data_IF_842159150417
#
_entry.id   IF_842159150417
#
_cell.length_a   1.000
_cell.length_b   1.000
_cell.length_c   1.000
_cell.angle_alpha   90.00
_cell.angle_beta   90.00
_cell.angle_gamma   90.00
#
_symmetry.space_group_name_H-M   'P 1'
#
loop_
_entity.id
_entity.type
_entity.pdbx_description
1 polymer ?
#
# COMPACT_ATOMS: atom_id res chain seq x y z
N UNK A 1 13.96 -103.43 58.79
CA UNK A 1 13.56 -102.02 59.07
C UNK A 1 13.81 -101.03 57.49
N UNK A 2 13.80 -102.21 55.69
CA UNK A 2 13.76 -101.41 54.97
C UNK A 2 12.30 -101.25 54.06
N UNK A 3 11.62 -102.13 55.16
CA UNK A 3 10.01 -101.66 54.39
C UNK A 3 9.68 -101.06 54.70
N UNK A 4 9.43 -100.09 55.52
CA UNK A 4 8.79 -98.67 56.22
C UNK A 4 9.54 -97.57 55.05
N UNK A 5 10.52 -97.52 55.10
CA UNK A 5 11.77 -96.56 54.06
C UNK A 5 11.05 -96.28 52.40
N UNK A 6 11.10 -97.62 51.65
CA UNK A 6 10.56 -98.00 50.34
C UNK A 6 8.83 -97.72 50.29
N UNK A 7 7.98 -97.91 51.00
CA UNK A 7 6.21 -97.31 51.16
C UNK A 7 6.41 -96.04 51.55
N UNK A 8 7.15 -95.33 52.11
CA UNK A 8 7.10 -93.88 52.36
C UNK A 8 7.72 -93.23 50.78
N UNK A 9 8.78 -93.51 50.00
CA UNK A 9 9.65 -93.35 48.75
C UNK A 9 8.39 -93.32 47.62
N UNK A 10 8.11 -94.78 47.92
CA UNK A 10 6.20 -94.77 46.65
C UNK A 10 5.70 -93.44 46.85
N UNK A 11 5.07 -93.40 48.29
CA UNK A 11 4.09 -92.53 48.28
C UNK A 11 4.13 -91.08 48.42
N UNK A 12 5.74 -90.23 48.74
CA UNK A 12 6.27 -89.34 47.90
C UNK A 12 6.22 -89.45 46.08
N UNK A 13 6.55 -90.30 45.89
CA UNK A 13 6.81 -90.03 44.50
C UNK A 13 4.85 -89.99 43.68
N UNK A 14 4.05 -90.64 44.37
CA UNK A 14 3.38 -90.73 43.71
C UNK A 14 2.40 -89.49 44.21
N UNK A 15 2.12 -88.61 45.13
CA UNK A 15 1.96 -87.45 45.28
C UNK A 15 2.30 -86.15 44.13
N UNK A 16 3.83 -86.28 44.53
CA UNK A 16 4.42 -85.83 43.35
C UNK A 16 3.88 -85.84 41.88
N UNK A 17 3.16 -86.92 41.27
CA UNK A 17 2.94 -87.38 40.18
C UNK A 17 1.36 -86.53 40.15
N UNK A 18 0.61 -86.37 41.53
CA UNK A 18 -0.95 -86.06 41.37
C UNK A 18 -0.59 -84.24 41.22
N UNK A 19 0.61 -83.95 42.09
CA UNK A 19 0.62 -82.77 42.49
C UNK A 19 1.40 -81.08 40.63
N UNK A 20 2.10 -82.73 40.22
CA UNK A 20 2.48 -82.45 38.78
C UNK A 20 1.07 -82.12 37.94
N UNK A 21 -0.12 -83.19 37.90
CA UNK A 21 -1.14 -83.22 37.14
C UNK A 21 -1.96 -82.06 37.20
N UNK A 22 -2.47 -81.93 38.58
CA UNK A 22 -2.90 -80.74 39.11
C UNK A 22 -2.44 -79.30 38.60
N UNK A 23 -0.88 -79.02 38.82
CA UNK A 23 -0.76 -77.92 37.82
C UNK A 23 -1.23 -77.93 36.79
N UNK A 24 -1.11 -79.00 35.93
CA UNK A 24 -1.00 -79.05 33.91
C UNK A 24 -2.36 -78.67 34.30
N UNK A 25 -3.58 -79.25 34.95
CA UNK A 25 -4.95 -78.82 34.79
C UNK A 25 -5.20 -77.13 35.04
N UNK A 26 -4.18 -77.00 36.44
CA UNK A 26 -4.66 -75.47 36.61
C UNK A 26 -4.25 -74.54 35.37
N UNK A 27 -3.18 -74.78 34.82
CA UNK A 27 -2.48 -73.91 33.50
C UNK A 27 -3.34 -74.12 32.17
N UNK A 28 -4.49 -75.39 32.16
CA UNK A 28 -5.13 -75.42 30.93
C UNK A 28 -6.07 -75.06 31.56
N UNK A 29 -6.61 -74.57 32.76
CA UNK A 29 -7.84 -73.69 33.10
C UNK A 29 -7.69 -72.18 32.95
N UNK A 30 -6.73 -71.78 33.35
CA UNK A 30 -6.41 -70.48 32.99
C UNK A 30 -5.73 -69.89 31.39
N UNK A 31 -5.42 -70.90 30.81
CA UNK A 31 -5.41 -70.95 28.99
C UNK A 31 -6.58 -71.11 28.42
N UNK A 32 -7.94 -71.96 28.63
CA UNK A 32 -8.96 -71.86 28.15
C UNK A 32 -9.72 -70.78 28.85
N UNK A 33 -9.56 -70.19 29.92
CA UNK A 33 -10.48 -69.09 30.32
C UNK A 33 -9.79 -68.28 30.07
N UNK A 34 -8.95 -67.74 29.14
CA UNK A 34 -8.72 -66.47 28.49
C UNK A 34 -9.32 -66.60 26.63
N UNK A 35 -8.83 -67.97 26.49
CA UNK A 35 -9.72 -68.53 24.92
C UNK A 35 -10.96 -68.11 25.06
N UNK A 36 -11.69 -68.42 26.07
CA UNK A 36 -13.24 -67.86 26.47
C UNK A 36 -13.61 -66.73 25.99
N UNK A 37 -12.64 -65.75 26.56
CA UNK A 37 -12.49 -64.45 26.56
C UNK A 37 -12.80 -64.11 25.26
N UNK A 38 -12.27 -64.80 24.26
CA UNK A 38 -11.92 -64.57 22.56
C UNK A 38 -13.38 -64.88 21.90
N UNK A 39 -14.00 -66.06 22.45
CA UNK A 39 -15.11 -66.28 22.29
C UNK A 39 -16.19 -65.40 22.38
N UNK A 40 -16.51 -64.99 23.74
CA UNK A 40 -17.10 -64.00 24.32
C UNK A 40 -17.15 -62.86 23.95
N UNK A 41 -16.04 -62.42 23.30
CA UNK A 41 -16.05 -61.19 22.34
C UNK A 41 -16.51 -60.92 21.00
N UNK A 42 -15.90 -62.36 20.37
CA UNK A 42 -16.96 -62.70 19.32
C UNK A 42 -18.17 -62.69 19.01
N UNK A 43 -18.99 -63.50 20.36
CA UNK A 43 -20.56 -64.14 20.91
C UNK A 43 -20.93 -61.98 20.82
N UNK A 44 -20.49 -61.54 21.96
CA UNK A 44 -20.94 -60.17 22.01
C UNK A 44 -21.49 -59.65 20.29
N UNK A 45 -20.53 -59.29 19.62
CA UNK A 45 -20.88 -58.71 18.29
C UNK A 45 -21.93 -59.37 17.30
N UNK A 46 -22.68 -60.60 17.84
CA UNK A 46 -23.49 -61.26 17.54
C UNK A 46 -24.89 -61.02 18.46
N UNK A 47 -24.73 -61.18 19.35
CA UNK A 47 -25.92 -61.18 20.02
C UNK A 47 -26.61 -59.63 20.62
N UNK A 48 -28.17 -59.78 20.02
CA UNK A 48 -28.68 -59.00 20.20
C UNK A 48 -28.60 -57.50 21.68
N UNK A 49 -28.94 -56.01 21.27
CA UNK A 49 -28.85 -55.26 22.47
C UNK A 49 -29.80 -55.97 23.18
N UNK A 50 -29.47 -55.85 25.15
CA UNK A 50 -30.49 -56.31 26.12
C UNK A 50 -30.48 -57.85 26.37
N UNK A 51 -30.12 -58.75 25.43
CA UNK A 51 -29.88 -60.46 25.33
C UNK A 51 -28.82 -60.70 25.53
N UNK A 52 -27.18 -60.20 26.34
CA UNK A 52 -26.13 -60.29 26.14
C UNK A 52 -26.05 -61.37 27.86
N UNK A 53 -26.83 -60.53 29.09
CA UNK A 53 -26.32 -61.17 30.17
C UNK A 53 -27.50 -62.49 30.19
N UNK A 54 -28.31 -62.54 29.58
CA UNK A 54 -29.05 -63.94 29.03
C UNK A 54 -28.22 -64.99 28.56
N UNK A 55 -27.89 -64.60 27.51
CA UNK A 55 -26.98 -65.59 26.23
C UNK A 55 -25.54 -66.21 27.34
N UNK A 56 -24.88 -64.99 27.55
CA UNK A 56 -23.87 -65.96 29.04
C UNK A 56 -24.18 -66.44 29.65
N UNK A 57 -25.28 -66.55 30.54
CA UNK A 57 -25.99 -67.42 31.82
C UNK A 57 -26.49 -68.46 30.55
N UNK A 58 -27.25 -68.43 29.80
CA UNK A 58 -27.65 -69.76 29.75
C UNK A 58 -26.63 -70.40 28.68
N UNK A 59 -25.93 -70.32 27.92
CA UNK A 59 -24.21 -70.72 26.88
C UNK A 59 -22.93 -70.79 27.89
N UNK A 60 -22.70 -70.17 28.66
CA UNK A 60 -21.31 -69.96 29.36
C UNK A 60 -21.33 -70.46 30.81
N UNK A 61 -22.62 -70.37 31.34
CA UNK A 61 -23.00 -70.95 32.71
C UNK A 61 -22.05 -69.64 33.42
N UNK A 62 -22.12 -68.40 33.68
CA UNK A 62 -21.11 -67.50 34.16
C UNK A 62 -21.96 -65.96 34.39
N UNK A 63 -22.13 -65.46 35.37
CA UNK A 63 -22.01 -64.04 35.64
C UNK A 63 -22.04 -63.51 34.08
N UNK A 64 -22.54 -62.08 34.06
CA UNK A 64 -22.10 -61.14 32.70
C UNK A 64 -21.13 -60.34 33.32
N UNK A 65 -20.89 -60.15 34.71
CA UNK A 65 -19.05 -59.26 35.12
C UNK A 65 -18.29 -60.62 34.86
N UNK A 66 -18.33 -61.73 35.12
CA UNK A 66 -17.62 -62.73 34.77
C UNK A 66 -16.95 -62.95 33.71
N UNK A 67 -17.87 -63.03 32.70
CA UNK A 67 -16.91 -62.69 31.39
C UNK A 67 -16.86 -61.72 30.91
N UNK A 68 -17.31 -60.35 31.20
CA UNK A 68 -16.39 -59.17 30.85
C UNK A 68 -15.41 -59.25 31.55
N UNK A 69 -14.61 -59.49 32.79
CA UNK A 69 -13.51 -59.55 33.07
C UNK A 69 -12.80 -60.59 32.31
N UNK A 70 -12.86 -61.66 31.74
CA UNK A 70 -12.60 -62.90 31.05
C UNK A 70 -12.00 -62.07 29.03
N UNK A 71 -12.98 -61.16 28.65
CA UNK A 71 -13.42 -60.55 27.90
C UNK A 71 -12.04 -59.48 27.75
N UNK A 72 -12.10 -58.63 28.78
CA UNK A 72 -10.75 -57.15 29.04
C UNK A 72 -9.82 -58.25 29.16
N UNK A 73 -9.31 -59.98 29.87
CA UNK A 73 -8.23 -60.28 29.78
C UNK A 73 -7.73 -60.20 28.60
N UNK A 74 -8.58 -61.37 27.97
CA UNK A 74 -8.57 -61.33 26.32
C UNK A 74 -8.02 -60.61 25.73
N UNK A 75 -8.06 -59.08 25.63
CA UNK A 75 -8.19 -57.81 24.79
C UNK A 75 -6.48 -57.36 25.32
N UNK A 76 -5.86 -57.74 27.11
CA UNK A 76 -5.23 -56.89 27.43
C UNK A 76 -4.01 -58.06 26.99
N UNK A 77 -3.98 -59.24 27.48
CA UNK A 77 -3.16 -60.23 27.38
C UNK A 77 -3.64 -61.80 26.43
N UNK A 78 -4.71 -61.63 25.81
CA UNK A 78 -4.51 -63.01 25.04
C UNK A 78 -3.16 -63.12 24.10
N UNK A 79 -2.51 -62.47 23.54
CA UNK A 79 -1.52 -62.06 23.09
C UNK A 79 0.17 -62.63 23.73
N UNK A 80 -0.13 -63.08 24.90
CA UNK A 80 1.06 -62.24 25.84
C UNK A 80 1.19 -64.22 26.30
N UNK A 81 1.86 -65.36 25.48
CA UNK A 81 2.19 -66.49 26.40
C UNK A 81 2.95 -66.52 27.70
N UNK A 82 3.40 -65.63 28.53
CA UNK A 82 3.49 -65.44 29.85
C UNK A 82 2.69 -65.23 30.71
N UNK A 83 1.36 -64.42 30.29
CA UNK A 83 -0.05 -64.66 30.79
C UNK A 83 -0.79 -65.72 30.44
N UNK A 84 -0.48 -66.31 30.00
CA UNK A 84 -1.80 -67.39 28.99
C UNK A 84 -1.88 -68.68 30.25
N UNK A 85 -0.16 -68.66 30.67
CA UNK A 85 -0.12 -69.88 32.05
C UNK A 85 -0.67 -69.32 33.33
N UNK A 86 -0.86 -68.48 33.50
CA UNK A 86 -1.11 -67.77 34.83
C UNK A 86 -2.33 -67.74 35.54
N UNK A 87 -2.49 -68.07 36.73
CA UNK A 87 -3.73 -68.70 37.60
C UNK A 87 -4.53 -67.59 37.22
N UNK A 88 -5.69 -67.18 36.90
CA UNK A 88 -7.03 -66.43 36.90
C UNK A 88 -6.87 -65.27 38.26
N UNK A 89 -6.62 -65.87 39.10
CA UNK A 89 -6.40 -65.03 40.36
C UNK A 89 -5.23 -63.19 39.97
N UNK A 90 -3.91 -63.67 40.04
CA UNK A 90 -3.30 -62.99 38.74
C UNK A 90 -3.51 -62.02 38.00
N UNK A 91 -4.08 -63.16 36.77
CA UNK A 91 -4.27 -62.24 35.49
C UNK A 91 -5.40 -60.83 35.66
N UNK A 92 -6.93 -61.21 36.90
CA UNK A 92 -7.93 -60.52 37.20
C UNK A 92 -7.02 -59.00 37.80
N UNK A 93 -5.63 -59.24 38.43
CA UNK A 93 -5.16 -58.23 39.25
C UNK A 93 -4.19 -57.52 38.60
N UNK A 94 -4.01 -57.99 37.26
CA UNK A 94 -3.62 -57.23 36.30
C UNK A 94 -3.99 -56.72 35.69
N UNK A 95 -5.55 -56.70 35.31
CA UNK A 95 -6.53 -55.61 34.64
C UNK A 95 -6.09 -54.52 35.68
N UNK A 96 -5.61 -54.18 36.90
CA UNK A 96 -5.51 -52.79 37.12
C UNK A 96 -4.68 -51.91 36.72
N UNK A 97 -3.65 -52.44 36.33
CA UNK A 97 -2.74 -51.98 35.51
C UNK A 97 -2.48 -50.67 34.61
N UNK A 98 -2.23 -49.53 34.71
CA UNK A 98 -2.37 -49.16 33.15
C UNK A 98 -2.13 -49.14 32.04
N UNK A 99 -3.34 -48.55 30.50
CA UNK A 99 -3.14 -49.33 29.61
C UNK A 99 -1.70 -48.90 28.88
N UNK A 100 -0.85 -50.02 28.52
CA UNK A 100 0.11 -49.52 27.80
C UNK A 100 1.64 -50.09 28.16
N UNK A 101 1.42 -50.24 30.19
CA UNK A 101 2.33 -50.90 30.95
C UNK A 101 2.07 -52.09 31.46
N UNK A 102 2.32 -52.75 30.41
CA UNK A 102 1.61 -54.22 30.84
C UNK A 102 2.53 -54.46 30.64
N UNK A 103 3.58 -55.12 29.28
CA UNK A 103 4.95 -55.71 28.70
C UNK A 103 6.29 -55.45 29.90
N UNK A 104 6.35 -54.09 30.55
CA UNK A 104 7.09 -53.15 30.86
C UNK A 104 6.74 -54.26 32.43
N UNK A 105 5.66 -54.07 33.05
CA UNK A 105 4.91 -55.14 34.20
C UNK A 105 6.02 -56.39 34.21
N UNK A 106 5.68 -57.08 32.99
CA UNK A 106 5.84 -58.47 32.86
C UNK A 106 7.06 -58.68 33.07
N UNK A 107 7.72 -57.72 32.00
CA UNK A 107 9.53 -57.74 32.19
C UNK A 107 10.19 -57.37 33.23
N UNK A 108 9.61 -56.61 34.45
CA UNK A 108 10.06 -55.94 35.44
C UNK A 108 9.65 -56.91 37.02
N UNK A 109 9.19 -57.83 36.87
CA UNK A 109 8.56 -58.84 37.84
C UNK A 109 8.02 -59.95 37.25
N UNK A 110 8.65 -61.21 38.03
CA UNK A 110 8.45 -62.53 37.98
C UNK A 110 7.11 -63.19 38.34
N UNK A 111 5.94 -62.94 37.74
CA UNK A 111 4.41 -62.85 37.86
C UNK A 111 4.40 -64.29 38.03
N UNK A 112 5.52 -64.94 37.32
CA UNK A 112 4.99 -66.91 37.70
C UNK A 112 5.27 -67.12 39.15
N UNK A 113 6.66 -66.52 39.62
CA UNK A 113 6.86 -66.89 40.79
C UNK A 113 5.76 -66.20 42.17
N UNK A 114 5.73 -64.95 41.64
CA UNK A 114 5.05 -64.49 43.00
C UNK A 114 3.33 -64.79 43.01
N UNK A 115 3.22 -64.57 44.49
CA UNK A 115 2.11 -64.65 44.90
C UNK A 115 0.61 -63.64 44.41
N UNK A 116 -0.32 -64.07 44.53
CA UNK A 116 -1.55 -63.05 43.50
C UNK A 116 -1.59 -62.18 44.59
N UNK A 117 -1.06 -61.68 45.70
CA UNK A 117 -0.83 -60.85 46.91
C UNK A 117 0.18 -59.85 46.20
N UNK A 118 1.38 -60.29 46.10
CA UNK A 118 2.65 -59.92 45.65
C UNK A 118 1.89 -59.33 44.31
N UNK A 119 1.67 -59.99 43.23
CA UNK A 119 0.90 -59.14 42.00
C UNK A 119 0.26 -58.24 42.56
N UNK A 120 -1.13 -58.65 43.02
CA UNK A 120 -1.68 -56.99 43.38
C UNK A 120 -0.84 -55.99 43.84
N UNK A 121 0.03 -55.92 44.72
CA UNK A 121 0.93 -54.97 45.56
C UNK A 121 2.01 -54.74 44.39
N UNK A 122 2.32 -55.24 43.42
CA UNK A 122 3.53 -54.82 42.40
C UNK A 122 2.49 -53.56 41.51
N UNK A 123 1.07 -54.63 41.08
CA UNK A 123 0.21 -53.69 40.26
C UNK A 123 -0.24 -52.26 40.87
N UNK A 124 -0.52 -52.23 42.28
CA UNK A 124 -0.60 -50.99 43.07
C UNK A 124 0.12 -50.32 42.97
N UNK A 125 1.78 -50.66 43.07
CA UNK A 125 2.77 -49.54 42.98
C UNK A 125 2.80 -48.82 41.46
N UNK A 126 2.68 -49.37 40.49
CA UNK A 126 3.07 -48.96 39.42
C UNK A 126 1.50 -48.20 38.78
N UNK A 127 0.51 -48.38 39.42
CA UNK A 127 -1.13 -47.12 39.34
C UNK A 127 -0.10 -46.26 39.97
N UNK A 128 0.23 -46.09 41.42
CA UNK A 128 0.53 -45.01 42.12
C UNK A 128 1.62 -44.17 41.64
N UNK A 129 2.47 -44.86 40.98
CA UNK A 129 3.61 -43.90 39.88
C UNK A 129 3.06 -43.20 38.61
N UNK A 130 2.47 -44.30 37.67
CA UNK A 130 1.76 -43.83 36.98
C UNK A 130 0.72 -42.44 36.79
N UNK A 131 -0.18 -42.57 38.20
CA UNK A 131 -0.68 -40.84 38.69
C UNK A 131 -0.05 -39.92 39.19
N UNK A 132 1.23 -40.90 39.71
CA UNK A 132 1.82 -39.72 40.47
C UNK A 132 2.83 -39.17 39.02
N UNK A 133 2.74 -39.55 38.37
CA UNK A 133 3.74 -39.04 36.65
C UNK A 133 2.75 -37.68 35.98
N UNK A 134 1.44 -38.78 35.54
CA UNK A 134 0.34 -37.92 35.24
C UNK A 134 0.22 -36.06 35.78
N UNK A 135 0.22 -36.32 37.42
CA UNK A 135 -0.29 -35.21 38.04
C UNK A 135 0.82 -34.28 37.86
N UNK A 136 1.96 -34.84 38.08
CA UNK A 136 3.70 -33.96 37.39
C UNK A 136 3.46 -33.15 36.20
N UNK A 137 3.15 -33.88 35.29
CA UNK A 137 2.90 -33.19 34.28
C UNK A 137 2.27 -32.25 34.09
N UNK A 138 0.92 -32.65 34.33
CA UNK A 138 -0.76 -32.03 34.52
C UNK A 138 -0.32 -30.35 35.09
N UNK A 139 0.81 -30.83 36.15
CA UNK A 139 1.27 -29.35 37.54
C UNK A 139 2.33 -28.50 36.84
N UNK A 140 3.34 -29.32 35.73
CA UNK A 140 4.18 -28.31 34.89
C UNK A 140 3.46 -28.28 33.56
N UNK A 141 2.43 -28.71 33.22
CA UNK A 141 1.80 -28.04 32.22
C UNK A 141 1.19 -26.82 32.93
N UNK A 142 0.49 -26.64 33.60
CA UNK A 142 -0.50 -26.13 34.13
C UNK A 142 0.66 -24.80 34.81
N UNK A 143 2.01 -24.83 35.02
CA UNK A 143 2.94 -23.73 35.63
C UNK A 143 2.93 -22.83 34.43
N UNK A 144 3.26 -23.62 33.39
CA UNK A 144 3.91 -23.43 31.83
C UNK A 144 2.69 -22.58 31.30
N UNK A 145 1.54 -22.68 31.08
CA UNK A 145 0.74 -22.34 30.85
C UNK A 145 0.77 -20.78 31.46
N UNK A 146 0.47 -20.97 32.57
CA UNK A 146 0.71 -19.64 33.50
C UNK A 146 2.04 -18.88 33.53
N UNK A 147 2.99 -19.32 32.91
CA UNK A 147 3.59 -18.25 32.81
C UNK A 147 3.91 -17.76 31.58
N UNK A 148 3.34 -19.00 30.48
CA UNK A 148 2.87 -17.62 29.26
C UNK A 148 2.25 -16.94 29.14
N UNK A 149 1.11 -17.17 29.94
CA UNK A 149 -0.24 -16.34 30.25
C UNK A 149 0.68 -15.26 30.84
N UNK A 150 1.11 -14.77 31.64
CA UNK A 150 2.01 -13.98 32.56
C UNK A 150 2.91 -12.98 31.35
N UNK A 151 3.34 -13.74 30.51
CA UNK A 151 4.28 -13.31 29.52
C UNK A 151 3.48 -12.24 28.50
N UNK A 152 2.49 -12.81 28.05
CA UNK A 152 1.45 -12.92 27.30
C UNK A 152 0.76 -11.26 27.56
N UNK A 153 0.65 -11.00 29.56
CA UNK A 153 -0.16 -10.03 29.88
C UNK A 153 0.60 -8.89 29.96
N UNK A 154 2.12 -8.83 30.08
CA UNK A 154 2.77 -7.75 29.82
C UNK A 154 3.48 -6.97 28.77
N UNK A 155 2.69 -5.47 28.95
CA UNK A 155 2.56 -4.89 27.43
C UNK A 155 4.02 -4.75 26.81
N UNK A 156 4.26 -4.69 25.53
CA UNK A 156 5.56 -5.19 25.15
C UNK A 156 6.07 -3.18 25.87
N UNK A 157 7.29 -3.91 26.39
CA UNK A 157 8.06 -2.64 26.66
C UNK A 157 8.62 -1.85 25.81
N UNK A 158 8.38 -0.52 25.41
CA UNK A 158 8.75 0.25 24.38
C UNK A 158 9.79 0.82 24.92
N UNK A 159 10.93 1.04 24.28
CA UNK A 159 12.07 1.72 24.85
C UNK A 159 11.65 3.02 24.59
N UNK A 160 12.67 3.36 25.38
CA UNK A 160 12.54 5.30 25.82
C UNK A 160 13.30 5.77 24.80
N UNK A 161 13.66 5.40 24.41
CA UNK A 161 14.74 6.37 23.01
C UNK A 161 13.50 6.16 22.00
N UNK A 162 12.99 5.48 21.97
CA UNK A 162 11.48 4.59 20.50
C UNK A 162 10.79 5.77 20.80
N UNK A 163 10.32 6.31 21.78
CA UNK A 163 9.82 6.87 22.23
C UNK A 163 9.95 8.75 21.84
N UNK A 164 11.18 8.90 22.85
CA UNK A 164 11.57 9.97 22.43
C UNK A 164 12.03 10.45 20.67
N UNK A 165 11.97 9.34 20.07
CA UNK A 165 12.07 9.45 18.54
C UNK A 165 10.35 9.99 17.74
N UNK A 166 9.98 8.94 18.24
CA UNK A 166 8.88 9.25 17.92
C UNK A 166 8.21 10.62 18.27
N UNK A 167 8.67 11.43 19.64
CA UNK A 167 8.45 12.49 19.74
C UNK A 167 9.39 13.71 18.86
N UNK A 168 9.96 13.58 18.77
CA UNK A 168 11.09 14.35 17.85
C UNK A 168 10.71 14.15 16.44
N UNK A 169 10.04 13.64 16.18
CA UNK A 169 9.37 13.13 14.54
C UNK A 169 7.90 14.03 14.85
N UNK A 170 7.26 13.83 15.52
CA UNK A 170 6.10 14.48 15.81
C UNK A 170 5.93 15.56 15.81
N UNK A 171 7.19 16.43 16.52
CA UNK A 171 7.38 17.75 16.19
C UNK A 171 8.24 18.05 14.89
N UNK A 172 8.58 17.28 14.39
CA UNK A 172 9.00 17.51 12.98
C UNK A 172 7.60 17.82 11.85
N UNK A 173 6.74 16.77 11.75
CA UNK A 173 6.08 16.82 10.91
C UNK A 173 5.00 17.99 11.45
N UNK A 174 4.98 18.66 12.45
CA UNK A 174 4.07 19.76 13.40
C UNK A 174 5.12 20.76 12.25
N UNK A 175 5.97 21.53 12.21
CA UNK A 175 6.81 22.11 11.59
C UNK A 175 6.60 22.52 10.10
N UNK A 176 6.41 20.93 9.33
CA UNK A 176 6.39 21.15 8.00
C UNK A 176 5.07 21.37 7.94
N UNK A 177 4.13 20.65 8.70
CA UNK A 177 2.60 21.57 8.50
C UNK A 177 2.58 23.10 8.61
N UNK A 178 2.93 23.70 9.50
CA UNK A 178 2.83 24.59 9.27
C UNK A 178 3.25 25.52 8.08
N UNK A 179 4.49 24.80 7.98
CA UNK A 179 5.23 25.75 6.89
C UNK A 179 4.30 25.32 5.65
N UNK A 180 4.11 24.12 5.41
CA UNK A 180 2.56 24.01 3.95
C UNK A 180 1.61 24.58 4.25
N UNK A 181 1.31 25.27 5.20
CA UNK A 181 -0.05 26.08 5.43
C UNK A 181 0.24 27.72 5.06
N UNK A 182 1.29 27.68 5.77
CA UNK A 182 2.07 29.43 5.03
C UNK A 182 1.96 29.19 3.40
N UNK A 183 2.73 28.38 2.71
CA UNK A 183 2.83 27.92 1.29
C UNK A 183 1.30 28.02 0.60
N UNK A 184 0.48 27.43 1.79
CA UNK A 184 -0.90 27.58 0.98
C UNK A 184 -1.51 28.61 0.64
N UNK A 185 -1.26 29.96 1.71
CA UNK A 185 -2.36 30.73 1.94
C UNK A 185 -1.67 32.02 1.43
N UNK A 186 0.05 31.89 0.84
CA UNK A 186 1.03 32.65 0.13
C UNK A 186 0.83 32.57 -1.25
N UNK A 187 0.59 31.12 -1.50
CA UNK A 187 0.12 30.54 -3.13
C UNK A 187 -1.80 31.34 -3.47
N UNK A 188 -2.91 30.77 -2.34
CA UNK A 188 -3.60 31.93 -2.55
C UNK A 188 -3.45 33.29 -2.95
N UNK A 189 -2.90 33.72 -1.99
CA UNK A 189 -2.88 35.37 -2.31
C UNK A 189 -2.50 35.69 -3.74
N UNK A 190 -1.27 35.08 -4.26
CA UNK A 190 -0.89 35.51 -5.50
C UNK A 190 -1.48 35.18 -6.81
N UNK A 191 -2.59 33.89 -6.01
CA UNK A 191 -3.85 33.52 -7.55
C UNK A 191 -4.71 34.81 -7.24
N UNK A 192 -4.96 35.04 -6.54
CA UNK A 192 -5.62 36.27 -5.94
C UNK A 192 -5.60 37.47 -7.33
N UNK A 193 -4.34 37.77 -6.82
CA UNK A 193 -3.41 38.96 -7.66
C UNK A 193 -3.11 38.83 -8.94
N UNK A 194 -3.27 37.78 -9.01
CA UNK A 194 -3.18 37.35 -10.66
C UNK A 194 -4.07 37.60 -11.51
N UNK A 195 -5.73 36.79 -10.77
CA UNK A 195 -6.67 37.10 -11.31
C UNK A 195 -6.98 38.47 -11.70
N UNK A 196 -7.15 39.49 -10.74
CA UNK A 196 -6.61 40.75 -10.44
C UNK A 196 -6.32 41.43 -11.70
N UNK A 197 -4.91 41.21 -11.84
CA UNK A 197 -3.99 41.90 -12.99
C UNK A 197 -4.81 41.38 -14.33
N UNK A 198 -5.18 39.78 -14.20
CA UNK A 198 -5.13 39.85 -15.87
C UNK A 198 -7.30 40.39 -16.49
N UNK A 199 -7.83 40.73 -15.04
CA UNK A 199 -8.91 41.80 -15.75
C UNK A 199 -8.77 42.97 -16.18
N UNK A 200 -7.70 43.34 -15.15
CA UNK A 200 -7.01 44.35 -15.51
C UNK A 200 -6.51 44.94 -16.59
N UNK A 201 -5.79 44.02 -17.13
CA UNK A 201 -5.31 43.77 -18.68
C UNK A 201 -6.13 43.87 -19.32
N UNK A 202 -7.38 42.80 -19.43
CA UNK A 202 -8.20 42.88 -20.18
C UNK A 202 -9.35 44.27 -20.31
N UNK A 203 -9.47 44.70 -19.11
CA UNK A 203 -9.99 46.01 -19.24
C UNK A 203 -9.08 46.91 -20.02
N UNK A 204 -7.87 47.05 -19.76
CA UNK A 204 -7.09 47.65 -20.71
C UNK A 204 -7.00 47.70 -22.25
N UNK A 205 -7.09 46.04 -22.53
CA UNK A 205 -7.52 46.18 -23.58
C UNK A 205 -8.36 46.00 -24.90
N UNK A 206 -9.53 46.45 -24.09
CA UNK A 206 -10.69 46.33 -24.33
C UNK A 206 -10.74 48.17 -24.60
N UNK A 207 -10.41 48.99 -23.78
CA UNK A 207 -10.27 50.09 -24.02
C UNK A 207 -9.37 50.75 -25.44
N UNK A 208 -8.09 49.67 -25.40
CA UNK A 208 -7.03 49.97 -26.55
C UNK A 208 -8.25 49.65 -28.15
N UNK A 209 -8.57 49.06 -27.90
CA UNK A 209 -9.60 48.49 -29.14
C UNK A 209 -10.43 49.35 -29.51
N UNK A 210 -11.07 50.19 -28.38
CA UNK A 210 -12.21 50.91 -28.17
C UNK A 210 -11.76 52.34 -29.29
N UNK A 211 -10.73 52.63 -28.43
CA UNK A 211 -9.62 53.92 -29.26
C UNK A 211 -9.28 53.62 -30.59
N UNK A 212 -9.24 52.22 -30.59
CA UNK A 212 -8.72 52.29 -32.45
C UNK A 212 -9.93 52.42 -33.16
N UNK A 213 -10.93 52.05 -33.29
CA UNK A 213 -11.95 52.01 -33.77
C UNK A 213 -12.64 53.58 -33.95
N UNK A 214 -12.12 54.29 -32.84
CA UNK A 214 -12.70 55.97 -33.07
C UNK A 214 -11.60 56.14 -33.37
N UNK A 215 -10.19 55.88 -33.62
CA UNK A 215 -9.33 56.65 -34.21
C UNK A 215 -9.74 56.21 -35.93
N UNK A 216 -10.02 54.77 -35.92
CA UNK A 216 -10.18 54.29 -37.43
C UNK A 216 -11.90 55.25 -38.10
N UNK A 217 -12.27 55.51 -37.45
CA UNK A 217 -13.34 56.11 -37.68
C UNK A 217 -13.60 58.17 -38.29
N UNK A 218 -12.64 58.31 -36.94
CA UNK A 218 -12.52 59.91 -37.72
C UNK A 218 -11.36 59.66 -38.42
N UNK A 219 -10.39 58.66 -39.09
CA UNK A 219 -9.48 59.04 -39.82
C UNK A 219 -10.64 58.56 -40.98
N UNK A 220 -11.41 57.89 -41.44
CA UNK A 220 -12.47 57.48 -42.28
C UNK A 220 -13.04 58.75 -42.87
N UNK A 221 -13.27 59.76 -41.78
CA UNK A 221 -14.51 60.77 -41.70
C UNK A 221 -13.41 61.84 -42.43
N UNK A 222 -12.09 62.21 -41.97
CA UNK A 222 -11.12 63.49 -42.98
C UNK A 222 -11.16 62.92 -44.09
N UNK A 223 -10.82 61.77 -44.20
CA UNK A 223 -10.39 61.24 -45.80
C UNK A 223 -11.51 61.81 -46.37
N UNK A 224 -12.88 61.41 -46.18
CA UNK A 224 -14.41 61.73 -46.90
C UNK A 224 -14.38 63.70 -46.90
N UNK A 225 -13.99 63.99 -45.91
CA UNK A 225 -13.68 65.56 -45.93
C UNK A 225 -13.04 66.46 -46.71
N UNK A 226 -11.61 65.50 -46.70
CA UNK A 226 -10.32 66.07 -47.68
C UNK A 226 -10.77 65.48 -49.17
N UNK A 227 -11.68 64.26 -49.62
CA UNK A 227 -12.24 64.39 -50.66
C UNK A 227 -12.97 65.16 -51.40
N UNK A 228 -14.14 65.91 -50.02
CA UNK A 228 -15.00 67.00 -50.45
C UNK A 228 -14.36 67.92 -51.09
N UNK A 229 -13.66 68.46 -50.27
CA UNK A 229 -12.71 69.54 -49.94
C UNK A 229 -12.04 69.70 -51.65
N UNK A 230 -11.56 68.78 -52.11
CA UNK A 230 -11.04 68.29 -53.11
C UNK A 230 -11.64 68.75 -54.72
N UNK A 231 -12.90 68.31 -54.20
CA UNK A 231 -14.22 68.52 -55.27
C UNK A 231 -13.97 69.58 -55.34
N UNK A 232 -14.80 70.44 -54.38
CA UNK A 232 -14.98 71.98 -54.03
C UNK A 232 -13.82 72.60 -54.89
N UNK A 233 -12.53 72.63 -54.59
CA UNK A 233 -11.06 73.62 -55.13
C UNK A 233 -11.03 73.01 -56.95
N UNK A 234 -11.65 72.40 -57.30
CA UNK A 234 -11.85 71.94 -58.48
C UNK A 234 -12.68 72.69 -59.52
N UNK A 235 -13.68 73.43 -58.73
CA UNK A 235 -15.18 73.27 -59.51
C UNK A 235 -14.37 75.26 -59.35
N UNK A 236 -13.84 75.93 -58.60
CA UNK A 236 -12.67 77.16 -58.63
C UNK A 236 -12.15 77.61 -59.93
N UNK A 237 -13.15 78.33 -60.91
CA UNK A 237 -12.17 78.93 -62.45
C UNK A 237 -10.78 78.94 -61.99
N UNK A 238 -10.43 78.02 -63.63
CA UNK A 238 -8.67 78.48 -63.82
C UNK A 238 -8.80 79.71 -64.50
N UNK A 239 -8.52 80.86 -63.73
CA UNK A 239 -7.82 82.06 -64.58
C UNK A 239 -6.78 82.32 -64.53
N UNK A 240 -5.66 82.66 -65.51
CA UNK A 240 -4.56 82.55 -66.56
C UNK A 240 -3.54 83.74 -65.12
N UNK A 241 -3.90 84.61 -65.20
CA UNK A 241 -3.38 85.23 -64.64
C UNK A 241 -2.75 85.03 -63.04
N UNK A 242 -1.29 85.50 -63.22
CA UNK A 242 -0.54 84.48 -61.40
C UNK A 242 -0.73 86.09 -60.67
N UNK A 243 -1.47 86.70 -59.92
CA UNK A 243 -1.15 87.58 -59.11
C UNK A 243 -0.44 87.55 -58.12
N UNK A 244 0.25 88.48 -57.86
CA UNK A 244 1.69 88.62 -56.44
C UNK A 244 0.65 87.78 -54.97
N UNK A 245 -0.39 87.82 -54.79
CA UNK A 245 -0.82 87.52 -53.96
C UNK A 245 -0.77 85.45 -53.98
N UNK A 246 -1.47 85.33 -54.95
CA UNK A 246 -1.21 83.71 -55.65
C UNK A 246 0.29 83.16 -55.44
N UNK A 247 1.00 83.67 -56.30
CA UNK A 247 2.66 83.46 -56.08
C UNK A 247 3.08 84.03 -54.37
N UNK A 248 2.52 84.41 -53.56
CA UNK A 248 3.15 84.16 -52.16
C UNK A 248 2.35 83.35 -51.01
N UNK A 249 1.21 82.87 -51.60
CA UNK A 249 0.61 81.66 -50.88
C UNK A 249 0.93 80.45 -51.10
N UNK A 250 1.91 80.18 -52.71
CA UNK A 250 2.31 79.18 -52.96
C UNK A 250 3.71 78.98 -52.75
N UNK A 251 4.34 80.00 -52.61
CA UNK A 251 5.46 80.29 -51.84
C UNK A 251 5.43 79.97 -50.13
N UNK A 252 4.31 80.46 -49.98
CA UNK A 252 3.95 79.90 -48.06
C UNK A 252 3.66 78.78 -47.92
N UNK A 253 2.77 77.94 -48.76
CA UNK A 253 2.47 76.29 -48.92
C UNK A 253 3.70 75.51 -48.92
N UNK A 254 4.45 75.86 -50.23
CA UNK A 254 6.01 75.48 -50.09
C UNK A 254 6.68 75.48 -48.75
N UNK A 255 6.99 76.50 -48.83
CA UNK A 255 7.95 76.86 -47.23
C UNK A 255 7.53 76.03 -46.19
N UNK A 256 5.98 75.87 -45.79
CA UNK A 256 5.37 75.33 -44.79
C UNK A 256 5.93 74.09 -44.89
N UNK A 257 5.76 73.34 -46.12
CA UNK A 257 5.71 71.51 -46.21
C UNK A 257 7.24 71.39 -46.09
N UNK A 258 8.32 72.61 -46.35
CA UNK A 258 9.46 72.08 -46.24
C UNK A 258 10.32 72.58 -45.26
N UNK A 259 9.41 73.59 -44.32
CA UNK A 259 10.40 74.11 -43.02
C UNK A 259 11.25 73.10 -42.11
N UNK A 260 11.22 71.96 -42.34
CA UNK A 260 11.88 71.17 -41.28
C UNK A 260 13.07 70.93 -41.69
N UNK A 261 13.81 71.60 -43.04
CA UNK A 261 14.58 70.91 -43.86
C UNK A 261 16.09 71.81 -43.15
N UNK A 262 15.99 73.28 -42.61
CA UNK A 262 16.52 73.80 -41.94
C UNK A 262 17.47 73.22 -40.57
N UNK A 263 16.48 72.90 -39.97
CA UNK A 263 16.19 71.94 -38.74
C UNK A 263 16.97 70.31 -38.53
N UNK A 264 16.70 69.91 -40.01
CA UNK A 264 17.69 68.81 -40.10
C UNK A 264 18.94 67.97 -40.26
N UNK A 265 19.63 69.19 -39.88
CA UNK A 265 21.11 68.70 -39.97
C UNK A 265 21.52 67.26 -38.72
N UNK A 266 21.19 66.84 -37.65
CA UNK A 266 21.08 65.56 -37.49
C UNK A 266 20.55 64.31 -38.33
N UNK A 267 19.80 64.82 -39.39
CA UNK A 267 19.07 63.62 -40.12
C UNK A 267 20.33 64.00 -40.97
N UNK A 268 20.81 64.80 -41.47
CA UNK A 268 21.74 64.79 -42.67
C UNK A 268 22.81 64.39 -42.09
N UNK A 269 23.13 64.04 -40.77
CA UNK A 269 24.84 63.18 -40.92
C UNK A 269 24.38 61.74 -41.24
N UNK A 270 23.07 61.43 -40.67
CA UNK A 270 22.87 59.70 -40.55
C UNK A 270 22.42 59.06 -41.93
N UNK A 271 22.49 60.20 -42.73
CA UNK A 271 21.90 60.03 -44.42
C UNK A 271 22.91 59.86 -45.60
N UNK A 272 22.04 59.08 -46.09
CA UNK A 272 23.47 58.30 -47.23
C UNK A 272 23.52 60.11 -48.19
N UNK A 273 24.94 59.38 -48.69
CA UNK A 273 25.46 60.50 -49.46
C UNK A 273 24.51 60.85 -50.60
N UNK A 274 24.51 59.84 -51.21
CA UNK A 274 23.06 60.09 -52.74
C UNK A 274 22.10 60.67 -52.23
N UNK A 275 21.62 60.83 -51.35
CA UNK A 275 19.63 60.96 -50.73
C UNK A 275 20.57 62.52 -50.45
N UNK A 276 21.27 63.03 -50.16
CA UNK A 276 21.94 64.01 -49.65
C UNK A 276 21.82 65.34 -50.68
N UNK A 277 22.87 64.31 -51.90
CA UNK A 277 23.16 65.58 -52.93
C UNK A 277 21.91 65.71 -53.67
N UNK A 278 20.83 64.69 -53.61
CA UNK A 278 19.24 64.91 -54.31
C UNK A 278 18.74 66.35 -54.05
N UNK A 279 18.46 66.04 -52.02
CA UNK A 279 17.96 67.49 -51.85
C UNK A 279 19.01 69.03 -52.34
N UNK A 280 20.58 68.77 -52.30
CA UNK A 280 21.34 70.00 -52.81
C UNK A 280 21.06 70.36 -54.09
N UNK A 281 21.14 69.37 -55.07
CA UNK A 281 20.29 69.80 -56.43
C UNK A 281 18.93 69.87 -56.61
N UNK A 282 18.23 69.84 -56.18
CA UNK A 282 17.04 70.81 -55.71
C UNK A 282 16.50 72.17 -55.33
N UNK A 283 17.90 72.33 -54.60
CA UNK A 283 17.94 73.81 -53.98
C UNK A 283 18.25 74.43 -54.84
N UNK A 284 19.52 73.78 -55.60
CA UNK A 284 20.20 74.66 -56.69
C UNK A 284 19.24 75.02 -57.71
N UNK A 285 18.30 74.21 -58.04
CA UNK A 285 17.11 74.33 -59.15
C UNK A 285 16.25 75.77 -58.96
N UNK A 286 15.85 75.43 -57.58
CA UNK A 286 15.08 76.73 -56.82
C UNK A 286 16.20 77.79 -56.78
N UNK A 287 17.24 77.70 -56.17
CA UNK A 287 18.04 79.54 -56.40
C UNK A 287 18.32 79.53 -57.95
N UNK A 288 18.54 79.21 -58.76
CA UNK A 288 18.76 79.50 -59.68
C UNK A 288 16.96 79.35 -60.51
N UNK A 289 16.13 78.95 -60.39
CA UNK A 289 14.70 79.71 -60.78
C UNK A 289 14.68 81.05 -60.11
N UNK A 290 14.80 81.10 -58.95
CA UNK A 290 14.44 82.63 -57.98
C UNK A 290 15.56 83.45 -58.73
N UNK A 291 16.56 82.90 -58.90
CA UNK A 291 17.87 84.38 -59.19
C UNK A 291 17.40 85.08 -60.54
N UNK A 292 16.72 83.91 -61.85
CA UNK A 292 16.34 84.04 -63.09
C UNK A 292 14.62 84.89 -63.03
N UNK A 293 14.19 84.51 -62.00
CA UNK A 293 13.16 85.59 -61.75
C UNK A 293 12.96 86.52 -61.06
N UNK A 294 14.07 87.20 -60.30
CA UNK A 294 14.82 88.04 -60.43
C UNK A 294 15.31 89.19 -61.30
N UNK A 295 15.98 88.45 -62.01
CA UNK A 295 16.41 89.02 -62.96
C UNK A 295 15.83 89.14 -64.10
N UNK A 296 14.46 88.78 -64.10
CA UNK A 296 13.51 88.96 -65.22
C UNK A 296 12.76 90.26 -64.51
N UNK A 297 12.30 90.53 -63.39
CA UNK A 297 12.13 91.44 -62.75
C UNK A 297 12.53 92.77 -63.11
N UNK A 298 14.20 92.93 -62.71
CA UNK A 298 14.96 93.75 -62.90
C UNK A 298 15.36 94.27 -64.09
N UNK A 299 14.82 93.57 -65.07
CA UNK A 299 15.44 93.82 -66.80
C UNK A 299 14.29 94.68 -66.79
N UNK A 300 12.89 94.28 -66.39
CA UNK A 300 11.92 95.48 -67.07
C UNK A 300 11.85 96.45 -65.70
N UNK A 301 12.54 96.50 -64.88
CA UNK A 301 12.58 98.06 -63.98
C UNK A 301 13.55 98.83 -64.90
N UNK A 302 14.73 98.46 -65.88
CA UNK A 302 15.81 99.03 -66.55
C UNK A 302 15.08 99.48 -67.92
N UNK A 303 14.62 98.20 -68.46
CA UNK A 303 13.57 98.94 -69.45
C UNK A 303 12.70 100.05 -69.46
N UNK A 304 12.44 100.44 -68.02
CA UNK A 304 11.22 101.64 -67.98
C UNK A 304 12.45 102.83 -67.27
N UNK A 305 13.32 102.65 -66.92
CA UNK A 305 14.28 103.69 -66.72
C UNK A 305 14.88 104.41 -67.84
N UNK A 306 15.16 103.63 -68.84
CA UNK A 306 15.94 103.63 -69.71
C UNK A 306 15.09 104.14 -71.21
N UNK A 307 13.66 104.52 -70.97
CA UNK A 307 12.48 104.75 -71.72
C UNK A 307 12.17 106.11 -71.16
N UNK A 308 12.64 106.93 -70.47
CA UNK A 308 12.12 108.52 -70.25
C UNK A 308 13.65 108.60 -70.09
N UNK A 309 14.17 109.53 -71.82
CA UNK A 309 15.01 110.69 -72.23
C UNK A 309 14.78 110.62 -73.67
N UNK A 310 14.46 111.09 -74.10
CA UNK A 310 14.42 112.30 -75.20
C UNK A 310 13.18 112.31 -76.08
N UNK A 311 12.10 112.95 -75.51
CA UNK A 311 10.77 113.34 -76.10
C UNK A 311 11.21 115.20 -76.64
N UNK A 312 11.99 115.53 -77.73
CA UNK A 312 11.98 116.73 -78.43
C UNK A 312 12.43 116.72 -79.61
#
# INVERSE_FOLDING_TARGET
MNEIAMRDDGRISVLEGLALEARLYSEAIATNMLQLGRVLIDAKKLVKHGEWSEWVRLNAHMSETTAQYMMRSFERFGQTPEVAALEKSKIFKMLSLPSGTEQTFIEENDITNMTAREVENAVRKVKEEYEAKIKSEQQMRMKAEAKAEELASKPPEIPDNVLDSIRVKDQEIEKYRQECARIAEEAKELLSERERLYRDLRESESLIEEQQQEYDRVQTELLNAQSMAAKGDAERTVTDELTAADFARAVGQFIGIVSRIPHMGRKFTTMAFSEREDFDASLKVIEKWAAGARKAINTVEVRMEGMIINAE
#
